data_IF_468062105781
#
_entry.id   IF_468062105781
#
_cell.length_a   1.000
_cell.length_b   1.000
_cell.length_c   1.000
_cell.angle_alpha   90.00
_cell.angle_beta   90.00
_cell.angle_gamma   90.00
#
_symmetry.space_group_name_H-M   'P 1'
#
loop_
_entity.id
_entity.type
_entity.pdbx_description
1 polymer ?
#
# COMPACT_ATOMS: atom_id res chain seq x y z
N UNK A 1 13.31 -1.39 4.52
CA UNK A 1 14.08 -1.12 5.30
C UNK A 1 14.82 -2.30 5.52
N UNK A 2 15.99 -2.35 6.21
CA UNK A 2 16.72 -3.79 6.35
C UNK A 2 17.00 -4.17 7.97
N UNK A 3 16.61 -5.34 8.04
CA UNK A 3 17.12 -5.76 9.77
C UNK A 3 18.75 -6.17 9.67
N UNK A 4 19.09 -5.48 10.96
CA UNK A 4 20.55 -6.12 10.61
C UNK A 4 21.78 -4.77 11.71
N UNK A 5 22.73 -4.89 11.43
CA UNK A 5 23.75 -3.75 11.62
C UNK A 5 24.24 -3.00 10.71
N UNK A 6 24.10 -3.16 9.24
CA UNK A 6 23.96 -2.02 8.48
C UNK A 6 22.97 -2.27 7.37
N UNK A 7 22.90 -0.84 6.11
CA UNK A 7 21.63 -1.14 5.61
C UNK A 7 22.50 -2.05 4.44
N UNK A 8 22.95 -3.10 4.28
CA UNK A 8 23.27 -3.54 3.31
C UNK A 8 22.62 -4.95 3.62
N UNK A 9 21.64 -5.21 2.52
CA UNK A 9 20.57 -6.41 2.73
C UNK A 9 18.98 -6.24 1.39
N UNK A 10 18.25 -7.42 1.92
CA UNK A 10 17.49 -7.35 0.76
C UNK A 10 15.95 -6.10 1.63
N UNK A 11 15.72 -5.32 1.25
CA UNK A 11 14.69 -4.58 1.76
C UNK A 11 13.31 -5.18 1.75
N UNK A 12 12.44 -4.79 3.04
CA UNK A 12 11.40 -5.41 3.40
C UNK A 12 10.18 -3.62 3.38
N UNK A 13 9.33 -4.29 3.51
CA UNK A 13 8.07 -2.55 4.29
C UNK A 13 8.47 -3.06 5.91
N UNK A 14 8.53 -2.17 6.11
CA UNK A 14 8.05 -2.16 8.03
C UNK A 14 6.98 -0.84 8.35
N UNK A 15 6.25 -1.18 9.24
CA UNK A 15 5.53 -0.10 9.52
C UNK A 15 5.77 0.10 10.85
N UNK A 16 4.99 1.20 11.33
CA UNK A 16 4.78 1.47 12.61
C UNK A 16 3.77 2.48 12.58
N UNK A 17 2.91 2.24 14.46
CA UNK A 17 1.48 2.73 14.85
C UNK A 17 1.83 3.90 15.41
N UNK A 18 2.99 3.94 16.29
CA UNK A 18 2.70 4.49 17.62
C UNK A 18 4.32 5.43 16.88
N UNK A 19 4.76 6.15 16.32
CA UNK A 19 5.76 7.27 16.25
C UNK A 19 6.93 6.93 16.16
N UNK A 20 7.43 5.38 15.60
CA UNK A 20 8.75 5.22 15.62
C UNK A 20 9.01 3.88 17.05
N UNK A 21 8.19 4.00 17.89
CA UNK A 21 8.62 3.29 19.16
C UNK A 21 8.52 1.65 18.93
N UNK A 22 7.82 1.43 18.11
CA UNK A 22 8.34 -0.39 17.81
C UNK A 22 7.96 -0.57 16.26
N UNK A 23 8.25 -1.27 15.92
CA UNK A 23 7.89 -1.58 14.20
C UNK A 23 7.77 -3.19 13.90
N UNK A 24 6.49 -2.98 12.95
CA UNK A 24 6.50 -4.69 12.29
C UNK A 24 7.22 -4.48 11.29
N UNK A 25 7.44 -5.93 10.64
CA UNK A 25 7.97 -6.33 9.23
C UNK A 25 6.84 -6.75 8.69
N UNK A 26 6.35 -5.71 7.62
CA UNK A 26 4.73 -5.66 7.72
C UNK A 26 4.73 -6.84 6.32
N UNK A 27 5.61 -6.67 5.04
CA UNK A 27 5.89 -7.18 3.73
C UNK A 27 7.30 -7.62 3.66
N UNK A 28 7.15 -8.63 3.05
CA UNK A 28 8.85 -8.74 2.17
C UNK A 28 8.77 -8.64 0.73
N UNK A 29 10.12 -7.90 0.68
CA UNK A 29 10.22 -7.48 -0.60
C UNK A 29 10.52 -5.91 -0.88
N UNK A 30 11.10 -5.59 -1.72
CA UNK A 30 10.32 -3.78 -2.13
C UNK A 30 8.86 -3.94 -2.76
N UNK A 31 8.21 -2.83 -1.85
CA UNK A 31 7.09 -2.17 -2.55
C UNK A 31 7.27 -0.66 -3.08
N UNK A 32 6.28 0.09 -3.85
CA UNK A 32 5.71 1.08 -3.79
C UNK A 32 4.74 1.25 -2.63
N UNK A 33 4.15 1.80 -2.11
CA UNK A 33 3.43 1.87 -1.02
C UNK A 33 2.40 3.00 -0.72
N UNK A 34 1.28 3.23 -0.37
CA UNK A 34 0.57 4.50 -0.38
C UNK A 34 -0.63 4.78 0.82
N UNK A 35 -0.97 5.23 1.73
CA UNK A 35 -1.98 5.39 2.33
C UNK A 35 -3.24 5.88 1.70
N UNK A 36 -4.58 6.31 2.03
CA UNK A 36 -5.87 6.49 2.18
C UNK A 36 -6.40 6.79 3.21
N UNK A 37 -7.54 7.59 2.76
CA UNK A 37 -8.40 7.60 4.05
C UNK A 37 -7.91 7.92 5.62
N UNK A 38 -6.97 9.18 5.63
CA UNK A 38 -6.44 9.34 6.84
C UNK A 38 -5.25 8.08 7.48
N UNK A 39 -4.82 7.39 6.46
CA UNK A 39 -4.30 6.50 7.54
C UNK A 39 -5.32 5.21 7.55
N UNK A 40 -5.94 5.33 6.92
CA UNK A 40 -7.09 4.18 7.41
C UNK A 40 -7.36 2.40 6.63
N UNK A 41 -6.73 3.15 5.25
CA UNK A 41 -6.23 1.77 4.41
C UNK A 41 -4.38 2.36 3.97
N UNK A 42 -3.85 1.04 3.58
CA UNK A 42 -2.62 0.84 3.33
C UNK A 42 -2.52 0.19 2.08
N UNK A 43 -2.05 0.63 0.95
CA UNK A 43 -2.29 -0.08 -0.22
C UNK A 43 -0.56 -0.43 -1.02
N UNK A 44 -0.17 -1.31 -1.34
CA UNK A 44 1.48 -2.08 -1.67
C UNK A 44 1.28 -2.49 -2.73
N UNK A 45 2.74 -2.42 -3.87
CA UNK A 45 2.83 -3.06 -4.91
C UNK A 45 3.95 -3.42 -5.49
N UNK A 46 4.22 -4.70 -5.76
CA UNK A 46 6.13 -4.72 -5.51
C UNK A 46 6.42 -3.92 -6.71
N UNK A 47 7.94 -3.82 -6.32
CA UNK A 47 8.81 -3.15 -7.38
C UNK A 47 9.93 -4.87 -8.09
N UNK A 48 10.38 -3.87 -9.30
CA UNK A 48 11.31 -4.69 -9.97
C UNK A 48 10.73 -5.77 -10.33
N UNK A 49 9.71 -6.47 -10.05
CA UNK A 49 9.32 -7.42 -10.34
C UNK A 49 7.80 -7.12 -11.40
N UNK A 50 7.41 -8.51 -12.33
CA UNK A 50 5.94 -8.54 -12.73
C UNK A 50 5.11 -7.75 -12.18
N UNK A 51 3.81 -7.15 -12.37
CA UNK A 51 3.23 -7.88 -11.01
C UNK A 51 2.01 -7.51 -11.87
N UNK A 52 0.77 -8.63 -11.32
CA UNK A 52 -0.39 -8.32 -11.21
C UNK A 52 -1.72 -7.93 -10.37
N UNK A 53 -0.93 -7.10 -9.32
CA UNK A 53 -1.82 -7.71 -7.98
C UNK A 53 -1.60 -6.82 -6.87
N UNK A 54 -2.41 -5.41 -6.18
CA UNK A 54 -1.93 -5.18 -5.33
C UNK A 54 -2.27 -6.11 -4.34
N UNK A 55 -1.84 -5.35 -3.09
CA UNK A 55 -1.88 -5.88 -1.75
C UNK A 55 -2.35 -4.85 -0.81
N UNK A 56 -3.24 -5.17 -0.06
CA UNK A 56 -4.12 -3.75 1.06
C UNK A 56 -3.99 -4.55 2.25
N UNK A 57 -4.08 -4.11 3.55
CA UNK A 57 -4.19 -3.49 4.85
C UNK A 57 -5.12 -2.54 5.25
N UNK A 58 -5.99 -2.93 6.09
CA UNK A 58 -7.15 -1.41 7.04
C UNK A 58 -7.05 -1.85 8.38
N UNK A 59 -5.83 -2.47 8.72
CA UNK A 59 -5.61 -3.10 9.89
C UNK A 59 -4.16 -2.41 10.71
N UNK A 60 -3.72 -0.96 10.03
CA UNK A 60 -2.68 -0.85 10.25
C UNK A 60 -1.13 -1.25 9.45
N UNK A 61 -1.34 -2.43 8.73
CA UNK A 61 -0.16 -3.41 8.27
C UNK A 61 -0.11 -4.45 9.22
N UNK A 62 -1.78 -5.32 10.37
CA UNK A 62 -1.14 -6.26 10.40
C UNK A 62 -1.80 -7.43 9.12
N UNK A 63 -2.65 -7.45 9.16
CA UNK A 63 -2.84 -8.48 7.88
C UNK A 63 -2.87 -7.58 6.36
N UNK A 64 -2.66 -8.58 5.79
CA UNK A 64 -2.57 -7.87 4.14
C UNK A 64 -3.56 -8.92 3.32
N UNK A 65 -4.43 -8.23 2.20
CA UNK A 65 -5.18 -8.98 1.62
C UNK A 65 -4.93 -8.70 0.38
N UNK A 66 -4.85 -9.45 -0.61
CA UNK A 66 -4.15 -9.59 -2.42
C UNK A 66 -5.18 -9.07 -2.93
N UNK A 67 -5.28 -8.24 -3.82
CA UNK A 67 -6.48 -7.59 -5.22
C UNK A 67 -6.15 -7.44 -6.89
N UNK A 68 -6.53 -8.18 -7.42
CA UNK A 68 -6.06 -8.33 -8.84
C UNK A 68 -6.32 -6.72 -10.09
N UNK A 69 -5.18 -6.18 -10.00
CA UNK A 69 -5.65 -4.83 -11.08
C UNK A 69 -5.76 -5.32 -12.32
N UNK A 70 -5.25 -6.18 -13.03
CA UNK A 70 -5.15 -6.31 -14.55
C UNK A 70 -4.92 -7.76 -14.50
N UNK A 71 -5.42 -8.45 -16.00
CA UNK A 71 -5.09 -9.67 -16.12
C UNK A 71 -4.01 -9.98 -16.63
N UNK A 72 -2.82 -9.02 -17.36
CA UNK A 72 -1.69 -9.21 -17.95
C UNK A 72 -0.52 -9.05 -17.26
N UNK A 73 0.89 -9.38 -16.47
CA UNK A 73 1.32 -8.73 -16.04
C UNK A 73 1.83 -7.33 -16.45
N UNK A 74 2.16 -6.40 -15.31
CA UNK A 74 2.61 -4.60 -15.80
C UNK A 74 4.10 -4.78 -15.30
N UNK A 75 4.97 -4.05 -15.58
CA UNK A 75 6.44 -3.38 -14.72
C UNK A 75 5.67 -2.22 -14.25
N UNK A 76 5.82 -1.75 -12.51
CA UNK A 76 5.43 -0.77 -12.10
C UNK A 76 6.03 0.08 -11.58
N UNK A 77 5.89 1.17 -12.01
CA UNK A 77 6.48 2.85 -11.67
C UNK A 77 6.49 3.71 -10.67
N UNK A 78 5.45 3.68 -10.33
CA UNK A 78 4.62 4.26 -8.95
C UNK A 78 3.58 3.85 -8.59
N UNK A 79 3.46 4.52 -7.61
CA UNK A 79 1.53 4.14 -6.89
C UNK A 79 1.69 5.75 -6.25
N UNK A 80 0.47 6.21 -6.61
CA UNK A 80 0.13 7.71 -5.98
C UNK A 80 -0.95 7.78 -5.71
N UNK A 81 -1.48 8.06 -3.62
CA UNK A 81 -2.95 8.51 -4.01
C UNK A 81 -3.59 10.06 -4.12
N UNK A 82 -4.57 9.66 -4.59
CA UNK A 82 -5.36 11.30 -5.03
C UNK A 82 -5.60 12.19 -3.74
N UNK A 83 -4.95 13.63 -4.53
CA UNK A 83 -4.71 14.81 -3.25
C UNK A 83 -5.83 14.96 -2.16
N UNK A 84 -6.34 15.30 -1.29
CA UNK A 84 -7.12 15.40 -0.57
C UNK A 84 -7.51 14.07 0.85
N UNK A 85 -7.06 13.75 1.53
CA UNK A 85 -6.55 13.03 2.49
C UNK A 85 -7.93 12.16 2.61
N UNK A 86 -9.52 11.92 2.16
CA UNK A 86 -10.77 11.70 2.07
C UNK A 86 -10.59 10.79 0.81
N UNK A 87 -10.12 10.69 -0.01
CA UNK A 87 -10.27 9.70 -1.14
C UNK A 87 -9.76 8.08 -1.06
N UNK A 88 -10.02 6.93 -1.40
CA UNK A 88 -9.76 5.74 -1.20
C UNK A 88 -9.62 5.16 -2.44
N UNK A 89 -8.88 6.56 -3.44
CA UNK A 89 -8.35 6.17 -4.76
C UNK A 89 -6.90 6.24 -5.21
N UNK A 90 -6.20 5.37 -5.83
CA UNK A 90 -5.17 4.96 -6.08
C UNK A 90 -5.24 4.94 -7.51
N UNK A 91 -3.36 5.78 -7.75
CA UNK A 91 -3.54 5.46 -9.00
C UNK A 91 -1.87 4.55 -9.40
N UNK A 92 -2.30 4.16 -10.20
CA UNK A 92 -0.67 3.05 -10.57
C UNK A 92 -0.07 3.47 -11.66
N UNK A 93 0.94 3.39 -11.62
CA UNK A 93 2.25 4.18 -13.17
C UNK A 93 2.44 2.96 -13.40
N UNK A 94 2.22 2.07 -14.39
CA UNK A 94 3.31 0.94 -15.54
C UNK A 94 3.15 1.31 -16.77
N UNK A 95 3.45 -0.32 -16.96
CA UNK A 95 3.61 -0.42 -18.85
C UNK A 95 3.46 -2.20 -18.99
N UNK A 96 3.14 -2.70 -19.92
CA UNK A 96 2.78 -3.73 -20.00
C UNK A 96 4.43 -4.41 -20.77
N UNK A 97 4.61 -5.74 -20.02
CA UNK A 97 5.88 -6.34 -20.28
C UNK A 97 6.18 -6.40 -21.75
N UNK A 98 7.53 -6.28 -22.47
CA UNK A 98 8.14 -5.83 -23.54
C UNK A 98 7.85 -4.94 -24.56
N UNK A 99 6.98 -4.03 -23.81
CA UNK A 99 6.95 -2.47 -24.85
C UNK A 99 6.83 -1.84 -23.73
N UNK A 100 7.67 -0.78 -23.83
CA UNK A 100 7.41 0.61 -22.39
C UNK A 100 6.20 1.20 -23.13
N UNK A 101 5.27 1.36 -22.58
CA UNK A 101 4.02 2.22 -23.02
C UNK A 101 3.21 2.36 -22.05
N UNK A 102 3.18 3.65 -21.51
CA UNK A 102 2.24 4.39 -20.65
C UNK A 102 1.17 3.76 -20.32
N UNK A 103 0.74 3.30 -19.34
CA UNK A 103 -0.53 2.92 -18.47
C UNK A 103 -1.34 3.34 -16.98
N UNK A 104 -1.97 4.07 -17.22
CA UNK A 104 -2.21 4.56 -15.50
C UNK A 104 -3.92 3.24 -15.32
N UNK A 105 -3.56 3.12 -13.89
CA UNK A 105 -4.81 2.41 -13.82
C UNK A 105 -4.90 2.97 -11.98
N UNK A 106 -6.30 3.05 -12.19
CA UNK A 106 -6.94 3.81 -10.70
C UNK A 106 -7.79 2.60 -10.32
N UNK A 107 -7.69 2.49 -9.27
CA UNK A 107 -8.40 1.54 -8.49
C UNK A 107 -9.45 2.27 -7.10
N UNK A 108 -10.62 2.32 -7.11
CA UNK A 108 -11.12 2.59 -5.84
C UNK A 108 -11.28 1.90 -4.84
N UNK A 109 -11.09 1.90 -3.97
CA UNK A 109 -10.72 0.85 -2.33
C UNK A 109 -11.67 0.99 -1.35
N UNK A 110 -12.84 2.13 -1.82
CA UNK A 110 -13.91 2.03 -0.55
C UNK A 110 -14.32 0.83 -0.54
N UNK A 111 -15.02 -0.14 -1.31
CA UNK A 111 -15.73 -0.84 -0.79
C UNK A 111 -15.31 -2.10 -0.06
N UNK A 112 -14.12 -1.92 0.49
CA UNK A 112 -13.30 -2.75 1.74
C UNK A 112 -13.78 -2.54 2.67
N UNK A 113 -14.34 -0.63 2.70
CA UNK A 113 -15.18 -0.81 4.35
C UNK A 113 -16.29 -0.98 3.81
N UNK A 114 -16.91 -1.60 3.20
CA UNK A 114 -18.38 -2.06 3.47
C UNK A 114 -19.68 -1.00 3.52
N UNK A 115 -19.27 0.26 3.18
CA UNK A 115 -20.14 1.29 3.33
C UNK A 115 -20.02 1.64 4.72
N UNK A 116 -19.76 1.18 5.77
CA UNK A 116 -19.60 1.76 6.86
C UNK A 116 -18.72 3.00 6.99
N UNK A 117 -19.55 4.03 7.86
CA UNK A 117 -18.71 4.85 8.55
C UNK A 117 -18.48 5.10 9.59
N UNK A 118 -16.90 5.83 9.96
CA UNK A 118 -16.66 5.55 11.22
C UNK A 118 -17.78 6.42 12.35
N UNK A 119 -17.88 6.13 13.34
CA UNK A 119 -18.31 7.22 14.18
C UNK A 119 -17.69 7.27 15.75
N UNK A 120 -17.90 7.70 16.53
CA UNK A 120 -17.12 8.29 17.70
C UNK A 120 -16.73 6.57 18.45
N UNK A 121 -17.32 5.81 18.24
CA UNK A 121 -16.59 4.22 19.13
C UNK A 121 -15.43 3.47 18.16
N UNK A 122 -15.42 4.06 17.01
CA UNK A 122 -14.95 3.52 16.27
C UNK A 122 -13.36 4.18 16.27
N UNK A 123 -12.91 5.13 17.30
CA UNK A 123 -12.04 6.21 17.50
C UNK A 123 -11.24 5.71 18.51
N UNK A 124 -9.78 5.55 19.19
CA UNK A 124 -9.11 5.95 19.84
C UNK A 124 -8.30 6.79 20.45
N UNK A 125 -7.98 7.83 21.67
CA UNK A 125 -7.00 8.19 21.97
C UNK A 125 -5.68 8.21 21.94
N UNK A 126 -5.22 8.77 21.07
CA UNK A 126 -3.82 8.49 21.07
C UNK A 126 -2.79 9.63 21.57
N UNK A 127 -1.99 9.16 22.45
CA UNK A 127 -0.39 10.23 22.82
C UNK A 127 0.84 9.45 22.78
N UNK A 128 1.85 10.44 22.60
CA UNK A 128 3.38 10.21 23.04
C UNK A 128 3.54 9.52 24.17
#
# INVERSE_FOLDING_TARGET
GVMGNTLKGDPDLFVSTNAGISWIQALSGNYFYATADHGGIMVAIRQFAPTFDIVYSIDEGEVWHSYRIVKDAIKVYGLLTEPGENSTIFSIFGSPLGTHRWRVIQVDMKDVFEGKKCGPSDYKMWSM
#
